data_IF_031557785788
#
_entry.id   IF_031557785788
#
_cell.length_a   1.000
_cell.length_b   1.000
_cell.length_c   1.000
_cell.angle_alpha   90.00
_cell.angle_beta   90.00
_cell.angle_gamma   90.00
#
_symmetry.space_group_name_H-M   'P 1'
#
loop_
_entity.id
_entity.type
_entity.pdbx_description
1 polymer ?
#
# COMPACT_ATOMS: atom_id res chain seq x y z
N UNK A 1 -10.25 2.52 20.20
CA UNK A 1 -9.19 1.65 19.43
C UNK A 1 -9.02 2.52 17.83
N UNK A 2 -9.03 3.82 18.26
CA UNK A 2 -8.87 4.69 16.82
C UNK A 2 -7.41 4.75 16.60
N UNK A 3 -6.73 4.60 15.60
CA UNK A 3 -7.55 5.18 14.16
C UNK A 3 -7.83 4.08 13.22
N UNK A 4 -8.71 2.80 13.86
CA UNK A 4 -8.58 1.83 13.30
C UNK A 4 -9.84 1.53 13.03
N UNK A 5 -10.34 1.69 11.89
CA UNK A 5 -11.85 1.12 11.48
C UNK A 5 -12.09 -0.14 12.07
N UNK A 6 -10.96 -1.15 11.84
CA UNK A 6 -11.65 -2.72 12.39
C UNK A 6 -11.06 -2.70 13.52
N UNK A 7 -11.49 -3.47 14.80
CA UNK A 7 -10.66 -4.28 15.78
C UNK A 7 -9.60 -5.05 15.50
N UNK A 8 -8.49 -4.47 15.72
CA UNK A 8 -6.96 -5.47 15.44
C UNK A 8 -7.57 -7.20 15.78
N UNK A 9 -6.84 -8.03 14.45
CA UNK A 9 -6.90 -9.35 14.84
C UNK A 9 -5.13 -9.62 14.99
N UNK A 10 -5.12 -10.05 15.85
CA UNK A 10 -3.47 -10.89 16.12
C UNK A 10 -3.36 -12.45 16.31
N UNK A 11 -2.36 -13.10 15.93
CA UNK A 11 -2.62 -14.27 16.38
C UNK A 11 -0.90 -13.91 17.21
N UNK A 12 -0.39 -14.81 18.22
CA UNK A 12 0.21 -14.99 18.86
C UNK A 12 1.73 -15.19 18.70
N UNK A 13 2.46 -15.26 18.65
CA UNK A 13 4.56 -15.29 18.53
C UNK A 13 5.44 -15.17 19.53
N UNK A 14 6.26 -16.23 19.59
CA UNK A 14 7.07 -15.46 20.73
C UNK A 14 7.25 -14.74 21.37
N UNK A 15 7.81 -13.63 20.46
CA UNK A 15 8.75 -12.17 20.39
C UNK A 15 7.39 -11.31 20.88
N UNK A 16 5.68 -12.01 20.54
CA UNK A 16 4.95 -11.03 20.40
C UNK A 16 3.60 -11.22 19.45
N UNK A 17 2.34 -10.64 19.63
CA UNK A 17 1.58 -11.06 18.65
C UNK A 17 1.74 -9.90 17.64
N UNK A 18 1.38 -10.61 16.19
CA UNK A 18 1.51 -10.37 15.15
C UNK A 18 -0.27 -9.85 14.78
N UNK A 19 -0.52 -8.46 14.42
CA UNK A 19 -1.38 -8.20 14.51
C UNK A 19 -2.05 -7.34 12.53
N UNK A 20 -3.05 -7.60 12.28
CA UNK A 20 -3.55 -6.91 11.08
C UNK A 20 -4.60 -5.43 11.77
N UNK A 21 -3.96 -4.03 11.51
CA UNK A 21 -4.39 -2.87 11.97
C UNK A 21 -5.04 -2.21 10.89
N UNK A 22 -6.23 -2.11 10.59
CA UNK A 22 -7.25 -1.56 9.15
C UNK A 22 -7.88 -0.24 9.79
N UNK A 23 -7.29 0.79 8.54
CA UNK A 23 -7.70 1.81 8.69
C UNK A 23 -8.80 1.89 6.97
N UNK A 24 -9.90 1.32 6.77
CA UNK A 24 -10.50 0.98 5.72
C UNK A 24 -10.81 2.87 5.32
N UNK A 25 -11.15 3.65 5.77
CA UNK A 25 -11.97 4.52 5.76
C UNK A 25 -11.15 5.70 5.08
N UNK A 26 -9.57 5.75 5.49
CA UNK A 26 -8.60 6.79 4.76
C UNK A 26 -8.74 6.79 3.82
N UNK A 27 -9.00 8.09 3.34
CA UNK A 27 -9.00 8.61 2.19
C UNK A 27 -7.81 8.97 0.90
N UNK A 28 -8.16 8.54 -0.11
CA UNK A 28 -7.24 8.83 -1.16
C UNK A 28 -8.09 9.59 -2.12
N UNK A 29 -6.76 10.41 -3.17
CA UNK A 29 -7.93 10.80 -4.51
C UNK A 29 -8.24 10.43 -5.59
N UNK A 30 -8.04 9.13 -5.25
CA UNK A 30 -8.97 8.36 -6.54
C UNK A 30 -9.94 7.16 -5.86
N UNK A 31 -10.73 7.38 -4.41
CA UNK A 31 -11.84 7.09 -3.81
C UNK A 31 -11.04 6.06 -2.72
N UNK A 32 -9.79 6.31 -2.31
CA UNK A 32 -9.45 5.72 -0.95
C UNK A 32 -8.99 3.99 -1.13
N UNK A 33 -8.19 3.09 -1.13
CA UNK A 33 -8.58 1.98 -1.07
C UNK A 33 -8.60 1.40 0.55
N UNK A 34 -8.29 2.46 1.02
CA UNK A 34 -7.84 2.46 3.02
C UNK A 34 -6.20 2.23 3.30
N UNK A 35 -5.80 1.70 4.34
CA UNK A 35 -4.82 1.05 4.75
C UNK A 35 -4.85 -0.05 5.53
N UNK A 36 -4.31 -1.13 5.48
CA UNK A 36 -3.67 -2.45 6.08
C UNK A 36 -2.27 -2.32 6.47
N UNK A 37 -2.04 -2.14 8.01
CA UNK A 37 -0.49 -2.45 8.24
C UNK A 37 -0.85 -3.77 9.06
N UNK A 38 0.29 -5.01 9.01
CA UNK A 38 0.54 -6.35 9.74
C UNK A 38 1.71 -5.73 10.27
N UNK A 39 1.92 -6.19 11.41
CA UNK A 39 3.04 -5.50 12.06
C UNK A 39 2.35 -5.82 13.89
N UNK A 40 3.66 -5.94 14.86
CA UNK A 40 3.41 -5.61 16.31
C UNK A 40 3.17 -4.71 16.79
N UNK A 41 1.68 -4.66 17.78
CA UNK A 41 1.29 -3.57 18.45
C UNK A 41 2.58 -2.35 18.31
N UNK A 42 3.59 -3.01 19.01
CA UNK A 42 4.24 -1.75 20.00
C UNK A 42 4.72 -1.07 18.43
N UNK A 43 5.06 -1.44 17.41
CA UNK A 43 5.52 -1.20 16.29
C UNK A 43 3.60 -0.15 15.47
N UNK A 44 2.68 -0.49 15.58
CA UNK A 44 1.84 0.07 15.34
C UNK A 44 1.09 1.43 15.67
N UNK A 45 1.78 1.15 17.20
CA UNK A 45 1.47 2.48 18.25
C UNK A 45 2.80 3.55 17.99
N UNK A 46 3.79 2.98 17.47
CA UNK A 46 5.18 4.16 17.32
C UNK A 46 4.26 5.09 16.67
N UNK A 47 5.42 6.38 16.25
CA UNK A 47 5.17 7.91 15.75
C UNK A 47 5.17 7.56 14.46
N UNK A 48 5.90 6.44 14.16
CA UNK A 48 6.36 6.15 12.59
C UNK A 48 5.03 5.51 11.97
N UNK A 49 4.62 4.65 12.52
CA UNK A 49 3.33 4.18 12.04
C UNK A 49 2.41 4.52 11.80
N UNK A 50 2.00 5.46 13.09
CA UNK A 50 0.80 6.56 13.16
C UNK A 50 0.67 7.38 12.51
N UNK A 51 1.35 7.86 11.94
CA UNK A 51 1.59 9.01 10.99
C UNK A 51 1.40 8.46 9.47
N UNK A 52 1.38 7.15 8.99
CA UNK A 52 0.89 6.72 8.03
C UNK A 52 -0.68 6.69 7.57
N UNK A 53 -1.33 6.60 9.36
CA UNK A 53 -3.03 6.84 9.57
C UNK A 53 -3.39 7.80 9.83
N UNK A 54 -2.38 8.92 10.27
CA UNK A 54 -2.58 10.53 10.72
C UNK A 54 -2.51 11.64 9.73
N UNK A 55 -2.22 10.84 8.13
CA UNK A 55 -2.24 11.51 6.88
C UNK A 55 -3.44 12.00 6.65
N UNK A 56 -4.61 13.39 6.89
CA UNK A 56 -5.67 13.38 5.90
C UNK A 56 -5.11 14.01 4.74
N UNK A 57 -5.55 13.34 3.88
CA UNK A 57 -5.83 13.61 2.07
C UNK A 57 -5.96 14.89 1.99
N UNK A 58 -6.50 15.44 2.90
CA UNK A 58 -7.05 17.51 2.70
C UNK A 58 -6.13 18.07 2.57
N UNK A 59 -5.05 17.67 2.80
CA UNK A 59 -3.26 17.98 2.71
C UNK A 59 -3.27 18.09 1.05
N UNK A 60 -4.17 17.50 0.33
CA UNK A 60 -3.87 17.40 -1.77
C UNK A 60 -5.12 17.70 -2.10
N UNK A 61 -6.11 18.08 -1.20
CA UNK A 61 -7.36 18.37 -2.06
C UNK A 61 -8.39 19.11 -1.72
N UNK A 62 -8.50 19.83 0.03
CA UNK A 62 -9.72 20.51 0.30
C UNK A 62 -9.80 21.53 2.04
N UNK A 63 -8.53 21.29 2.59
CA UNK A 63 -8.42 21.90 3.65
C UNK A 63 -7.94 23.41 3.46
N UNK A 64 -8.45 24.59 4.12
CA UNK A 64 -8.22 25.77 3.91
C UNK A 64 -7.37 26.27 5.39
N UNK A 65 -6.28 25.63 5.52
CA UNK A 65 -5.42 26.23 6.98
C UNK A 65 -3.94 25.99 6.99
N UNK A 66 -3.80 24.74 6.51
CA UNK A 66 -1.80 24.36 6.24
C UNK A 66 -1.07 24.53 5.23
N UNK A 67 -0.85 26.37 4.92
CA UNK A 67 -0.15 26.65 3.83
C UNK A 67 0.69 26.71 3.48
N UNK A 68 1.54 25.61 4.25
CA UNK A 68 3.28 25.50 3.91
C UNK A 68 3.70 24.54 3.13
N UNK A 69 2.95 23.41 2.88
CA UNK A 69 3.26 21.56 2.54
C UNK A 69 2.79 21.05 1.55
N UNK A 70 1.60 21.46 1.54
CA UNK A 70 0.78 21.20 0.01
C UNK A 70 1.19 22.23 -0.87
N UNK A 71 1.87 23.68 -0.82
CA UNK A 71 2.95 24.60 -1.69
C UNK A 71 4.36 23.42 -2.17
N UNK A 72 4.57 22.93 -1.60
CA UNK A 72 6.06 22.00 -1.34
C UNK A 72 6.08 21.47 -2.71
N UNK A 73 4.88 20.08 -2.25
CA UNK A 73 4.64 19.00 -3.44
C UNK A 73 4.23 19.56 -4.36
N UNK A 74 3.28 20.20 -4.56
CA UNK A 74 2.73 20.85 -6.34
C UNK A 74 3.77 21.47 -6.52
N UNK A 75 4.91 22.58 -6.06
CA UNK A 75 6.04 23.16 -6.45
C UNK A 75 6.81 21.60 -7.21
N UNK A 76 7.30 20.81 -6.35
CA UNK A 76 7.65 19.92 -6.79
C UNK A 76 7.29 18.89 -7.72
N UNK A 77 6.11 19.00 -7.99
CA UNK A 77 5.67 18.21 -9.19
C UNK A 77 5.43 19.04 -10.43
N UNK A 78 5.01 20.89 -10.46
CA UNK A 78 5.26 21.47 -11.45
C UNK A 78 3.40 21.21 -12.27
N UNK A 79 2.96 21.56 -11.60
CA UNK A 79 1.50 21.09 -12.59
C UNK A 79 0.54 20.74 -11.14
N UNK A 80 -1.20 20.24 -11.03
CA UNK A 80 -1.70 19.32 -10.44
C UNK A 80 -1.51 17.99 -10.98
N UNK A 81 -1.35 17.40 -10.00
CA UNK A 81 -1.28 15.76 -9.66
C UNK A 81 -2.45 15.18 -10.21
N UNK A 82 -3.56 16.01 -11.04
CA UNK A 82 -4.80 15.53 -11.89
C UNK A 82 -4.30 15.11 -12.96
N UNK A 83 -2.68 15.71 -13.53
CA UNK A 83 -2.44 16.28 -14.93
C UNK A 83 -1.16 15.68 -14.89
N UNK A 84 -0.85 14.03 -14.56
CA UNK A 84 0.24 13.66 -14.43
C UNK A 84 1.54 14.02 -15.85
N UNK A 85 2.43 13.81 -15.52
CA UNK A 85 3.45 14.07 -16.43
C UNK A 85 3.62 12.94 -17.07
N UNK A 86 2.87 11.95 -17.15
CA UNK A 86 2.92 11.04 -18.22
C UNK A 86 1.22 10.64 -18.45
N UNK A 87 1.36 9.41 -19.66
CA UNK A 87 0.26 8.81 -19.94
C UNK A 87 0.63 7.05 -19.67
N UNK A 88 -0.34 5.96 -19.29
CA UNK A 88 -0.66 4.74 -19.62
C UNK A 88 -0.75 4.55 -21.13
N UNK A 89 0.40 3.55 -21.43
CA UNK A 89 0.08 3.00 -22.56
C UNK A 89 0.49 1.30 -23.19
N UNK A 90 0.30 0.94 -23.95
CA UNK A 90 0.43 -0.44 -24.07
C UNK A 90 2.40 -0.19 -25.03
N UNK A 91 3.08 -0.96 -24.22
CA UNK A 91 4.57 -0.78 -24.39
C UNK A 91 4.95 -2.65 -25.55
N UNK A 92 5.38 -2.66 -26.65
CA UNK A 92 5.56 -3.78 -27.45
C UNK A 92 6.52 -4.87 -26.58
N UNK A 93 6.26 -6.10 -26.10
CA UNK A 93 6.92 -6.84 -25.39
C UNK A 93 7.08 -7.07 -24.25
N UNK A 94 6.98 -5.30 -23.07
CA UNK A 94 6.82 -5.34 -21.84
C UNK A 94 5.26 -4.72 -21.40
N UNK A 95 4.21 -5.15 -22.11
CA UNK A 95 2.86 -4.90 -21.28
C UNK A 95 2.19 -3.06 -21.15
N UNK A 96 1.80 -3.19 -20.19
CA UNK A 96 1.30 -2.13 -19.38
C UNK A 96 2.67 -0.91 -19.44
N UNK A 97 2.96 0.75 -19.88
CA UNK A 97 4.17 1.13 -19.53
C UNK A 97 3.59 2.88 -19.50
N UNK A 98 4.36 3.41 -18.60
CA UNK A 98 4.09 5.12 -18.82
C UNK A 98 4.94 5.61 -19.36
N UNK A 99 4.24 6.64 -20.41
CA UNK A 99 5.39 7.32 -21.50
C UNK A 99 5.13 8.74 -20.83
N UNK A 100 6.20 10.07 -20.51
CA UNK A 100 6.36 10.85 -20.61
C UNK A 100 5.67 11.43 -21.55
N UNK A 101 4.81 12.81 -21.15
CA UNK A 101 4.09 13.35 -21.87
C UNK A 101 4.77 15.07 -22.46
N UNK A 102 5.60 15.05 -21.54
CA UNK A 102 6.25 16.18 -21.68
C UNK A 102 7.36 16.24 -20.65
N UNK A 103 8.76 17.23 -21.06
CA UNK A 103 9.98 16.84 -20.44
C UNK A 103 9.61 16.98 -18.91
N UNK A 104 9.98 16.40 -17.92
CA UNK A 104 10.27 16.21 -16.42
C UNK A 104 11.47 16.65 -16.37
N UNK A 105 11.75 17.69 -15.29
CA UNK A 105 12.88 18.27 -15.05
C UNK A 105 13.34 17.36 -14.04
N UNK A 106 14.89 17.05 -13.51
CA UNK A 106 15.33 16.55 -12.30
C UNK A 106 14.96 17.03 -11.39
N UNK A 107 14.68 15.51 -10.30
CA UNK A 107 14.28 16.32 -8.81
C UNK A 107 12.66 16.76 -8.91
N UNK A 108 11.62 16.27 -10.20
CA UNK A 108 10.36 16.27 -10.02
C UNK A 108 10.01 15.59 -9.25
N UNK A 109 8.62 15.37 -8.69
CA UNK A 109 7.71 14.52 -8.30
C UNK A 109 6.69 14.26 -9.69
N UNK A 110 6.94 12.87 -9.97
CA UNK A 110 6.54 11.93 -11.19
C UNK A 110 4.71 11.90 -10.65
N UNK A 111 5.05 11.22 -9.32
CA UNK A 111 3.94 10.37 -8.99
C UNK A 111 3.93 10.49 -7.48
N UNK A 112 2.57 10.53 -6.88
CA UNK A 112 2.41 10.37 -5.44
C UNK A 112 1.31 9.56 -5.44
N UNK A 113 1.56 7.79 -4.54
CA UNK A 113 0.26 6.82 -4.34
C UNK A 113 0.65 6.24 -2.85
N UNK A 114 0.00 5.83 -2.05
CA UNK A 114 -0.82 5.67 -1.07
C UNK A 114 -0.87 3.71 -1.04
N UNK A 115 0.20 3.58 -0.12
CA UNK A 115 0.30 1.95 0.25
C UNK A 115 -1.51 1.74 0.54
N UNK A 116 -1.70 0.60 0.07
CA UNK A 116 -3.40 -0.10 0.41
C UNK A 116 -2.54 -1.17 1.51
N UNK A 117 -1.69 -2.20 1.22
CA UNK A 117 -1.42 -2.83 2.24
C UNK A 117 0.21 -3.29 2.93
N UNK A 118 0.66 -2.91 4.42
CA UNK A 118 1.81 -3.07 4.64
C UNK A 118 1.83 -4.66 5.18
N UNK A 119 2.81 -5.19 4.95
CA UNK A 119 3.10 -6.44 5.70
C UNK A 119 4.98 -6.66 5.60
N UNK A 120 4.91 -6.87 6.49
CA UNK A 120 6.32 -7.52 7.53
C UNK A 120 7.10 -8.49 6.17
N UNK A 121 8.29 -7.52 6.08
CA UNK A 121 9.02 -8.66 4.86
C UNK A 121 9.56 -10.10 5.59
N UNK A 122 9.70 -10.33 6.76
CA UNK A 122 9.68 -11.43 7.56
C UNK A 122 8.58 -11.42 9.06
N UNK A 123 8.42 -12.55 9.14
CA UNK A 123 7.55 -12.67 10.38
C UNK A 123 8.80 -13.50 10.89
N UNK A 124 8.11 -13.60 12.44
CA UNK A 124 8.17 -14.69 13.65
C UNK A 124 8.80 -16.36 13.74
N UNK A 125 9.54 -17.16 13.22
CA UNK A 125 9.63 -18.17 12.96
C UNK A 125 8.45 -19.56 13.30
N UNK A 126 8.03 -18.77 14.44
CA UNK A 126 6.85 -19.83 14.85
C UNK A 126 5.56 -19.40 14.79
N UNK A 127 5.33 -18.58 13.44
CA UNK A 127 4.37 -18.81 13.15
C UNK A 127 4.11 -19.46 11.82
N UNK A 128 3.03 -19.79 12.00
CA UNK A 128 2.72 -20.85 10.89
C UNK A 128 2.23 -20.35 9.28
N UNK A 129 2.60 -20.92 8.12
CA UNK A 129 2.28 -20.20 6.82
C UNK A 129 0.64 -19.61 6.99
N UNK A 130 0.28 -20.85 6.83
CA UNK A 130 -1.44 -21.13 7.33
C UNK A 130 -1.54 -19.44 8.23
N UNK A 131 -1.07 -18.82 9.69
CA UNK A 131 -1.36 -17.92 9.88
C UNK A 131 -1.23 -16.77 9.58
N UNK A 132 0.20 -16.89 8.95
CA UNK A 132 0.45 -15.56 8.22
C UNK A 132 -0.20 -15.38 6.47
N UNK A 133 -0.80 -16.40 6.51
CA UNK A 133 -1.83 -16.55 4.97
C UNK A 133 -3.48 -15.53 5.50
N UNK A 134 -3.51 -15.95 6.91
CA UNK A 134 -4.87 -15.60 7.41
C UNK A 134 -4.96 -14.04 7.57
N UNK A 135 -3.45 -13.14 8.17
CA UNK A 135 -3.17 -12.10 8.78
C UNK A 135 -3.36 -11.31 7.50
N UNK A 136 -2.69 -11.70 6.34
CA UNK A 136 -2.67 -11.12 4.76
C UNK A 136 -3.84 -11.33 4.45
N UNK A 137 -5.01 -12.20 3.92
CA UNK A 137 -6.04 -12.26 3.80
C UNK A 137 -7.30 -11.60 4.44
N UNK A 138 -6.81 -11.41 5.95
CA UNK A 138 -7.44 -10.31 6.69
C UNK A 138 -7.01 -8.91 6.29
N UNK A 139 -5.59 -8.48 6.25
CA UNK A 139 -5.52 -7.47 6.13
C UNK A 139 -6.36 -6.50 4.75
N UNK A 140 -6.14 -7.99 3.47
CA UNK A 140 -6.75 -7.22 2.05
C UNK A 140 -8.39 -7.20 2.58
N UNK A 141 -8.96 -8.14 3.01
CA UNK A 141 -10.85 -8.02 3.19
C UNK A 141 -10.97 -7.47 3.90
N UNK A 142 -10.28 -6.99 4.60
CA UNK A 142 -10.92 -5.38 5.59
C UNK A 142 -10.78 -4.11 5.00
N UNK A 143 -10.33 -4.45 3.85
CA UNK A 143 -9.92 -2.87 3.14
C UNK A 143 -11.28 -2.09 2.60
N UNK A 144 -11.53 -1.38 1.89
CA UNK A 144 -12.66 -0.66 1.02
C UNK A 144 -13.03 -1.44 -0.13
N UNK A 145 -11.86 -2.10 -0.80
CA UNK A 145 -12.40 -2.74 -1.88
C UNK A 145 -11.34 -3.46 -2.52
N UNK A 146 -11.77 -4.96 -1.61
CA UNK A 146 -10.48 -6.25 -1.65
C UNK A 146 -10.48 -6.72 -3.20
N UNK A 147 -12.18 -6.64 -4.05
CA UNK A 147 -12.00 -7.25 -5.06
C UNK A 147 -10.91 -6.58 -6.17
N UNK A 148 -10.89 -5.36 -5.85
CA UNK A 148 -9.98 -4.39 -6.66
C UNK A 148 -8.38 -4.87 -6.37
N UNK A 149 -8.24 -5.14 -5.14
CA UNK A 149 -6.62 -6.00 -4.64
C UNK A 149 -6.42 -7.23 -5.33
N UNK A 150 -7.59 -7.99 -5.42
CA UNK A 150 -7.51 -9.58 -5.69
C UNK A 150 -7.59 -9.89 -7.44
N UNK A 151 -7.98 -8.68 -8.17
CA UNK A 151 -7.98 -8.70 -9.16
C UNK A 151 -6.77 -8.49 -10.12
N UNK A 152 -5.37 -7.62 -8.88
CA UNK A 152 -4.24 -7.88 -9.37
C UNK A 152 -3.09 -8.91 -9.06
N UNK A 153 -3.71 -10.14 -8.58
CA UNK A 153 -2.92 -11.23 -8.72
C UNK A 153 -3.08 -11.90 -9.93
N UNK A 154 -1.72 -12.75 -10.33
CA UNK A 154 -1.94 -13.43 -11.15
C UNK A 154 -2.92 -14.27 -11.61
N UNK A 155 -3.17 -14.54 -12.73
CA UNK A 155 -4.57 -15.30 -13.17
C UNK A 155 -3.98 -16.58 -14.21
N UNK A 156 -4.25 -17.48 -13.31
CA UNK A 156 -3.21 -18.98 -14.44
C UNK A 156 -2.52 -20.21 -13.87
N UNK A 157 -2.26 -20.80 -14.86
CA UNK A 157 -1.32 -21.97 -14.26
C UNK A 157 0.18 -21.26 -13.92
N UNK A 158 0.48 -20.19 -13.60
CA UNK A 158 2.08 -19.74 -13.19
C UNK A 158 2.12 -19.27 -11.83
N UNK A 159 1.12 -19.85 -10.89
CA UNK A 159 1.43 -20.39 -9.62
C UNK A 159 2.50 -21.50 -9.34
N UNK A 160 3.99 -21.54 -9.39
CA UNK A 160 4.36 -22.51 -9.44
C UNK A 160 4.78 -23.32 -8.10
N UNK A 161 4.15 -22.55 -7.05
CA UNK A 161 3.65 -23.19 -5.83
C UNK A 161 2.11 -23.26 -5.40
N UNK A 162 1.69 -24.48 -5.31
CA UNK A 162 0.59 -25.15 -5.17
C UNK A 162 -0.18 -24.32 -3.40
N UNK A 163 1.03 -23.94 -2.63
CA UNK A 163 0.81 -23.90 -1.29
C UNK A 163 0.87 -21.98 -0.87
N UNK A 164 1.01 -21.25 -2.52
CA UNK A 164 0.81 -20.16 -1.83
C UNK A 164 -0.62 -19.76 -2.57
N UNK A 165 -0.75 -18.73 -1.43
CA UNK A 165 -1.85 -18.30 -1.18
C UNK A 165 -2.60 -17.10 -2.66
N UNK A 166 -3.59 -16.50 -2.22
CA UNK A 166 -4.08 -15.25 -3.51
C UNK A 166 -3.19 -13.62 -2.88
N UNK A 167 -3.03 -13.58 -1.66
CA UNK A 167 -2.50 -12.54 -1.13
C UNK A 167 -0.93 -12.68 -0.77
N UNK A 168 -0.33 -14.22 -0.98
CA UNK A 168 0.84 -13.72 -0.63
C UNK A 168 1.28 -13.48 -2.74
N UNK A 169 0.76 -13.93 -3.63
CA UNK A 169 1.35 -14.15 -4.65
C UNK A 169 0.86 -12.72 -5.27
N UNK A 170 -0.18 -11.73 -4.77
CA UNK A 170 -0.46 -10.32 -4.90
C UNK A 170 0.75 -9.74 -4.43
N UNK A 171 1.15 -9.58 -3.13
CA UNK A 171 2.14 -9.24 -2.51
C UNK A 171 3.72 -9.64 -2.97
N UNK A 172 4.10 -10.49 -3.35
CA UNK A 172 5.24 -10.95 -4.35
C UNK A 172 5.66 -9.91 -5.07
N UNK A 173 3.99 -10.12 -6.37
CA UNK A 173 4.51 -9.40 -7.75
C UNK A 173 3.98 -7.98 -7.74
N UNK A 174 3.48 -7.33 -7.10
CA UNK A 174 2.80 -5.94 -6.60
C UNK A 174 3.54 -5.16 -5.90
N UNK A 175 4.53 -5.48 -5.01
CA UNK A 175 4.64 -4.85 -4.03
C UNK A 175 6.43 -4.21 -3.35
N UNK A 176 6.14 -3.09 -3.48
CA UNK A 176 7.75 -2.77 -3.09
C UNK A 176 8.92 -2.50 -1.71
N UNK A 177 10.01 -2.89 -1.41
CA UNK A 177 10.41 -2.72 -0.21
C UNK A 177 10.28 -1.11 0.35
N UNK A 178 9.77 -0.95 1.56
CA UNK A 178 9.66 0.49 2.19
C UNK A 178 9.98 0.06 3.65
N UNK A 179 10.46 1.05 4.58
CA UNK A 179 10.63 1.24 5.89
C UNK A 179 9.72 1.49 6.44
N UNK A 180 9.74 1.28 7.44
CA UNK A 180 8.47 1.99 8.54
C UNK A 180 9.27 1.49 10.18
N UNK A 181 9.75 2.66 10.82
CA UNK A 181 10.55 2.87 12.23
C UNK A 181 11.92 2.31 10.99
N UNK A 182 12.67 1.13 11.99
CA UNK A 182 13.38 0.19 11.44
C UNK A 182 13.37 -0.98 10.98
N UNK A 183 12.04 -1.01 10.35
CA UNK A 183 11.78 -2.66 9.87
C UNK A 183 11.45 -2.63 8.55
N UNK A 184 11.91 -3.33 7.61
CA UNK A 184 11.06 -3.63 6.26
C UNK A 184 9.61 -4.24 6.29
N UNK A 185 9.31 -3.69 5.50
CA UNK A 185 7.79 -4.06 4.98
C UNK A 185 7.35 -3.87 2.87
N UNK A 186 6.70 -5.22 2.65
CA UNK A 186 6.49 -4.85 1.03
C UNK A 186 4.63 -4.19 1.24
N UNK A 187 5.29 -2.97 0.43
CA UNK A 187 3.58 -2.15 0.16
C UNK A 187 3.31 -1.93 -0.74
N UNK A 188 1.95 -2.69 -1.26
CA UNK A 188 1.45 -2.34 -2.22
C UNK A 188 0.38 -1.63 -2.19
N UNK A 189 0.83 -1.31 -3.73
CA UNK A 189 -0.06 0.22 -4.16
C UNK A 189 -0.75 -0.21 -5.51
N UNK A 190 -1.86 -0.14 -5.06
CA UNK A 190 -3.01 -0.71 -5.88
C UNK A 190 -3.01 -0.12 -7.54
N UNK A 191 -2.64 1.14 -7.29
CA UNK A 191 -2.75 2.27 -8.60
C UNK A 191 -1.82 2.36 -9.28
N UNK A 192 -1.02 1.40 -8.86
CA UNK A 192 0.33 1.32 -9.35
C UNK A 192 0.90 -0.05 -10.20
N UNK A 193 0.37 -0.96 -9.32
CA UNK A 193 0.19 -2.21 -9.93
C UNK A 193 -0.53 -2.46 -10.90
N UNK A 194 -0.06 -3.83 -11.64
CA UNK A 194 -0.87 -4.15 -12.80
C UNK A 194 -1.12 -6.14 -12.65
N UNK A 195 -1.62 -6.37 -12.80
CA UNK A 195 -2.23 -7.77 -13.02
C UNK A 195 -1.30 -8.31 -14.23
N UNK A 196 -0.43 -8.95 -13.84
CA UNK A 196 0.20 -10.02 -14.94
C UNK A 196 -0.44 -11.43 -14.93
N UNK A 197 -0.49 -10.96 -16.68
CA UNK A 197 -1.27 -12.54 -17.52
C UNK A 197 -0.37 -13.27 -17.67
#
# INVERSE_FOLDING_TARGET
WAPWTHRPYCIDAADGPYCVFTNAALPSRKGGNGLSIITTPELAASPAAVSLFAHDVDFLSRAPTTRGHNETLQKLAGGSFDDPPFEVRDVPGKGKGAIATRRIEQGRVVLVDHAAILAADEYPADLMREEVQDLLRRGITQLRDPDKLYALARKGEGRGDESMSVEEDLLLTNSFAVTVGDESYMALFPDLAVSVL
#
